data_IF_994516537476
#
_entry.id   IF_994516537476
#
_cell.length_a   1.000
_cell.length_b   1.000
_cell.length_c   1.000
_cell.angle_alpha   90.00
_cell.angle_beta   90.00
_cell.angle_gamma   90.00
#
_symmetry.space_group_name_H-M   'P 1'
#
loop_
_entity.id
_entity.type
_entity.pdbx_description
1 polymer ?
#
# COMPACT_ATOMS: atom_id res chain seq x y z
N UNK A 1 21.45 -7.93 7.87
CA UNK A 1 21.47 -6.70 7.98
C UNK A 1 21.19 -6.36 6.09
N UNK A 2 21.34 -7.09 5.42
CA UNK A 2 21.48 -7.35 3.83
C UNK A 2 20.29 -6.97 3.36
N UNK A 3 19.05 -7.56 3.77
CA UNK A 3 17.62 -7.21 2.83
C UNK A 3 17.07 -5.39 2.78
N UNK A 4 17.88 -4.56 3.79
CA UNK A 4 17.48 -3.24 3.38
C UNK A 4 18.25 -2.33 2.33
N UNK A 5 19.56 -2.89 2.42
CA UNK A 5 20.81 -2.04 1.72
C UNK A 5 19.95 -2.31 0.12
N UNK A 6 19.62 -3.53 -0.58
CA UNK A 6 19.13 -4.18 -1.45
C UNK A 6 17.88 -3.47 -2.64
N UNK A 7 17.03 -3.24 -1.46
CA UNK A 7 16.23 -2.61 -2.11
C UNK A 7 15.87 -0.80 -2.20
N UNK A 8 16.93 -0.31 -0.99
CA UNK A 8 17.34 1.23 -0.96
C UNK A 8 18.15 1.19 -2.23
N UNK A 9 18.61 0.42 -3.20
CA UNK A 9 19.45 0.42 -4.52
C UNK A 9 19.11 0.44 -5.72
N UNK A 10 17.75 -0.90 -5.64
CA UNK A 10 16.49 -0.96 -6.48
C UNK A 10 16.26 0.09 -6.57
N UNK A 11 15.26 0.80 -5.82
CA UNK A 11 14.46 1.95 -5.59
C UNK A 11 15.48 3.32 -6.38
N UNK A 12 16.40 3.56 -6.06
CA UNK A 12 17.32 4.81 -6.27
C UNK A 12 17.44 4.52 -7.66
N UNK A 13 17.81 3.57 -8.20
CA UNK A 13 17.88 2.81 -9.84
C UNK A 13 16.71 3.32 -10.57
N UNK A 14 15.83 2.77 -9.83
CA UNK A 14 14.44 3.06 -10.40
C UNK A 14 14.03 4.61 -10.39
N UNK A 15 14.34 4.91 -9.85
CA UNK A 15 14.18 7.00 -9.60
C UNK A 15 14.81 7.34 -10.74
N UNK A 16 16.15 7.16 -11.06
CA UNK A 16 16.87 7.44 -11.95
C UNK A 16 16.49 7.24 -13.51
N UNK A 17 16.41 5.74 -13.83
CA UNK A 17 15.46 5.81 -15.03
C UNK A 17 14.40 5.96 -15.14
N UNK A 18 13.37 6.52 -14.13
CA UNK A 18 11.91 7.54 -14.54
C UNK A 18 12.96 9.08 -15.42
N UNK A 19 13.37 9.46 -14.03
CA UNK A 19 13.87 10.67 -14.31
C UNK A 19 14.33 10.73 -16.01
N UNK A 20 15.23 9.49 -16.61
CA UNK A 20 15.44 9.52 -18.07
C UNK A 20 14.13 9.81 -18.75
N UNK A 21 13.28 9.35 -18.33
CA UNK A 21 11.98 9.37 -19.19
C UNK A 21 11.28 7.48 -19.51
N UNK A 22 12.60 7.00 -19.05
CA UNK A 22 12.23 5.15 -19.13
C UNK A 22 11.19 4.79 -18.21
N UNK A 23 10.14 4.84 -18.84
CA UNK A 23 9.08 4.35 -17.86
C UNK A 23 8.80 3.16 -17.79
N UNK A 24 8.96 2.01 -18.64
CA UNK A 24 8.96 0.92 -18.64
C UNK A 24 10.10 0.18 -18.07
N UNK A 25 11.41 0.44 -17.79
CA UNK A 25 12.33 0.09 -17.29
C UNK A 25 12.03 0.31 -15.57
N UNK A 26 11.50 1.88 -15.68
CA UNK A 26 11.36 2.33 -14.22
C UNK A 26 10.03 1.41 -13.53
N UNK A 27 9.33 0.96 -14.61
CA UNK A 27 8.07 0.15 -13.88
C UNK A 27 8.70 -1.39 -13.19
N UNK A 28 9.36 -1.75 -14.26
CA UNK A 28 10.19 -3.02 -13.69
C UNK A 28 11.25 -2.84 -12.94
N UNK A 29 11.51 -2.39 -12.23
CA UNK A 29 12.66 -1.56 -10.96
C UNK A 29 11.97 -1.80 -9.97
N UNK A 30 10.50 -0.59 -10.06
CA UNK A 30 9.58 -0.51 -8.89
C UNK A 30 8.61 -1.96 -8.45
N UNK A 31 8.68 -3.02 -9.46
CA UNK A 31 8.03 -3.98 -9.46
C UNK A 31 9.03 -4.95 -8.31
N UNK A 32 10.30 -4.67 -8.58
CA UNK A 32 11.63 -5.68 -8.16
C UNK A 32 11.79 -5.01 -6.54
N UNK A 33 11.19 -3.98 -6.74
CA UNK A 33 11.20 -3.49 -4.91
C UNK A 33 10.39 -4.02 -4.02
N UNK A 34 9.17 -3.98 -4.61
CA UNK A 34 8.03 -4.48 -4.22
C UNK A 34 8.12 -6.19 -3.82
N UNK A 35 8.88 -6.74 -4.57
CA UNK A 35 9.15 -7.88 -4.28
C UNK A 35 10.07 -8.38 -3.31
N UNK A 36 11.00 -7.27 -3.23
CA UNK A 36 12.26 -7.10 -1.87
C UNK A 36 11.52 -7.14 -0.41
N UNK A 37 10.34 -5.73 -0.65
CA UNK A 37 10.50 -5.56 0.45
C UNK A 37 8.44 -5.21 0.10
N UNK A 38 7.43 -5.60 0.40
CA UNK A 38 5.93 -5.28 -0.18
C UNK A 38 5.50 -3.82 0.01
N UNK A 39 5.99 -3.62 1.58
CA UNK A 39 5.63 -2.48 2.07
C UNK A 39 6.65 -0.87 1.75
N UNK A 40 6.96 -0.94 0.86
CA UNK A 40 7.82 0.17 0.39
C UNK A 40 6.85 1.17 -0.23
N UNK A 41 5.78 2.07 0.53
CA UNK A 41 5.15 3.10 -0.26
C UNK A 41 5.74 3.98 -1.47
N UNK A 42 6.83 4.15 -1.64
CA UNK A 42 6.90 5.03 -2.38
C UNK A 42 7.13 4.40 -3.90
N UNK A 43 7.30 3.05 -3.83
CA UNK A 43 7.20 2.06 -4.82
C UNK A 43 5.89 2.33 -5.48
N UNK A 44 4.93 2.23 -4.59
CA UNK A 44 3.62 2.02 -5.15
C UNK A 44 3.04 3.58 -5.83
N UNK A 45 3.56 4.58 -5.06
CA UNK A 45 3.14 5.43 -5.39
C UNK A 45 3.47 6.04 -7.34
N UNK A 46 5.35 5.61 -7.19
CA UNK A 46 6.08 5.99 -8.52
C UNK A 46 4.60 5.05 -9.35
N UNK A 47 4.63 3.80 -9.44
CA UNK A 47 3.69 2.55 -9.77
C UNK A 47 2.66 3.49 -10.53
N UNK A 48 1.93 3.98 -9.58
CA UNK A 48 0.35 4.77 -10.10
C UNK A 48 1.00 5.60 -10.85
N UNK A 49 1.53 6.53 -10.87
CA UNK A 49 1.99 7.40 -11.30
C UNK A 49 2.35 7.36 -12.93
N UNK A 50 3.29 6.18 -13.10
CA UNK A 50 3.54 5.63 -14.32
C UNK A 50 2.49 5.15 -15.14
N UNK A 51 1.34 4.76 -14.45
CA UNK A 51 0.66 3.78 -15.07
C UNK A 51 -0.50 4.84 -15.50
N UNK A 52 -0.96 5.69 -14.61
CA UNK A 52 -1.52 6.90 -14.80
C UNK A 52 -1.10 7.73 -16.12
N UNK A 53 0.34 7.84 -16.62
CA UNK A 53 0.79 8.44 -17.52
C UNK A 53 0.45 7.78 -19.02
N UNK A 54 0.86 6.72 -18.81
CA UNK A 54 0.72 5.71 -19.89
C UNK A 54 -0.82 5.42 -20.16
N UNK A 55 -1.90 5.89 -19.56
CA UNK A 55 -3.29 5.18 -19.31
C UNK A 55 -3.91 3.91 -19.22
N UNK A 56 -2.57 3.26 -19.00
CA UNK A 56 -2.85 1.59 -18.40
C UNK A 56 -3.36 1.55 -17.15
N UNK A 57 -5.02 1.74 -16.84
CA UNK A 57 -5.62 1.88 -15.90
C UNK A 57 -5.96 0.55 -15.09
N UNK A 58 -5.88 -0.37 -16.11
CA UNK A 58 -6.00 -2.13 -15.33
C UNK A 58 -5.06 -2.26 -14.96
N UNK A 59 -3.81 -1.60 -14.89
CA UNK A 59 -2.68 -1.71 -14.01
C UNK A 59 -2.29 -1.27 -12.52
N UNK A 60 -2.60 0.26 -13.24
CA UNK A 60 -3.15 1.07 -11.50
C UNK A 60 -4.02 0.80 -10.60
N UNK A 61 -5.25 0.15 -11.57
CA UNK A 61 -5.72 -0.31 -10.19
C UNK A 61 -5.13 -1.93 -9.64
N UNK A 62 -4.60 -2.69 -10.29
CA UNK A 62 -4.48 -4.21 -9.60
C UNK A 62 -2.87 -2.94 -8.58
N UNK A 63 -2.28 -2.45 -9.34
CA UNK A 63 -1.28 -1.89 -8.14
C UNK A 63 -2.14 -1.43 -6.85
N UNK A 64 -3.25 -0.25 -6.65
CA UNK A 64 -3.60 0.14 -5.89
C UNK A 64 -4.32 -1.20 -5.09
N UNK A 65 -4.92 -2.45 -5.18
CA UNK A 65 -5.52 -3.43 -4.84
C UNK A 65 -4.35 -3.92 -3.95
N UNK A 66 -2.87 -3.85 -4.72
CA UNK A 66 -1.99 -4.76 -3.73
C UNK A 66 -1.31 -3.67 -2.80
N UNK A 67 -1.05 -2.38 -3.12
CA UNK A 67 -0.64 -1.75 -2.23
C UNK A 67 -1.77 -1.78 -0.43
N UNK A 68 -2.75 -1.52 -0.76
CA UNK A 68 -3.70 -1.77 0.42
C UNK A 68 -3.63 -2.61 1.31
N UNK A 69 -3.59 -4.47 -0.15
CA UNK A 69 -3.76 -5.44 0.93
C UNK A 69 -2.17 -5.07 1.36
N UNK A 70 -1.03 -4.87 1.22
CA UNK A 70 0.40 -4.87 2.48
C UNK A 70 0.07 -4.30 2.96
N UNK A 71 -0.73 -2.71 3.03
CA UNK A 71 -0.60 -1.72 4.29
C UNK A 71 -1.95 -2.63 4.95
N UNK A 72 -2.82 -3.06 4.83
CA UNK A 72 -3.57 -3.72 5.72
C UNK A 72 -2.99 -4.81 6.36
N UNK A 73 -1.98 -6.01 5.82
CA UNK A 73 -1.49 -7.27 6.25
C UNK A 73 -0.49 -6.48 7.20
N UNK A 74 0.45 -5.07 7.07
CA UNK A 74 0.85 -5.06 7.83
C UNK A 74 0.37 -4.18 9.14
N UNK A 75 -0.28 -3.60 9.27
CA UNK A 75 -1.05 -2.97 10.54
C UNK A 75 -1.72 -4.03 11.17
N UNK A 76 -2.37 -5.66 10.45
CA UNK A 76 -3.02 -6.35 10.64
C UNK A 76 -1.56 -7.34 11.70
N UNK A 77 -0.49 -7.33 11.51
CA UNK A 77 0.72 -7.85 11.85
C UNK A 77 1.02 -7.03 12.77
N UNK A 78 1.22 -5.93 13.00
CA UNK A 78 2.05 -4.74 13.60
C UNK A 78 0.58 -5.05 15.53
N UNK A 79 -0.51 -4.69 14.78
CA UNK A 79 -1.30 -5.11 15.56
C UNK A 79 -1.70 -6.27 16.34
N UNK A 80 -1.58 -7.32 16.07
CA UNK A 80 -1.31 -8.84 16.47
C UNK A 80 -0.23 -9.06 17.29
N UNK A 81 1.26 -8.27 16.99
CA UNK A 81 2.12 -8.75 17.57
C UNK A 81 1.90 -7.57 19.21
N UNK A 82 1.20 -6.35 18.85
CA UNK A 82 0.95 -5.70 20.19
C UNK A 82 -0.04 -5.94 20.62
N UNK A 83 -1.60 -7.07 20.41
CA UNK A 83 -2.39 -7.37 21.42
C UNK A 83 -1.77 -8.70 22.09
N UNK A 84 -0.82 -9.34 21.07
CA UNK A 84 -0.38 -10.55 21.80
C UNK A 84 0.48 -10.47 23.49
N UNK A 85 1.35 -8.82 23.16
CA UNK A 85 2.42 -8.60 24.22
C UNK A 85 1.09 -8.00 25.43
N UNK A 86 0.25 -7.39 24.91
CA UNK A 86 -0.73 -6.82 26.14
C UNK A 86 -1.88 -7.10 25.88
N UNK A 87 -2.68 -8.63 26.22
CA UNK A 87 -4.21 -9.35 25.80
C UNK A 87 -4.74 -8.74 27.33
N UNK A 88 -4.48 -8.54 28.15
CA UNK A 88 -5.42 -8.17 28.94
C UNK A 88 -6.16 -6.30 28.67
N UNK A 89 -5.17 -5.76 28.14
CA UNK A 89 -5.22 -4.61 27.89
C UNK A 89 -6.56 -4.49 26.14
N UNK A 90 -5.59 -5.17 25.62
CA UNK A 90 -6.57 -5.44 24.27
C UNK A 90 -8.06 -5.98 24.40
N UNK A 91 -8.16 -7.02 25.01
CA UNK A 91 -9.72 -7.28 25.46
C UNK A 91 -10.28 -6.06 25.75
N UNK A 92 -10.02 -5.27 27.13
CA UNK A 92 -10.88 -4.47 26.98
C UNK A 92 -10.92 -2.94 26.49
N UNK A 93 -9.83 -2.90 25.61
CA UNK A 93 -9.83 -1.91 24.72
C UNK A 93 -10.80 -1.81 23.31
N UNK A 94 -10.46 -3.50 22.67
CA UNK A 94 -11.25 -4.01 21.69
C UNK A 94 -12.83 -4.20 21.99
N UNK A 95 -13.47 -4.09 23.00
CA UNK A 95 -14.34 -4.06 23.54
C UNK A 95 -15.46 -2.63 23.25
N UNK A 96 -14.49 -1.45 24.14
CA UNK A 96 -15.01 0.18 24.00
C UNK A 96 -14.53 0.43 22.50
N UNK A 97 -13.84 -0.06 21.85
CA UNK A 97 -13.77 0.15 20.41
C UNK A 97 -15.15 -0.04 19.63
N UNK A 98 -15.51 -1.45 19.85
CA UNK A 98 -16.69 -1.98 19.09
C UNK A 98 -17.72 -1.40 19.61
N UNK A 99 -17.52 -0.95 20.70
CA UNK A 99 -18.98 -0.14 21.52
C UNK A 99 -18.96 1.52 20.53
N UNK A 100 -17.60 1.91 20.88
CA UNK A 100 -17.74 3.08 19.64
C UNK A 100 -17.92 3.28 18.29
N UNK A 101 -18.20 2.24 17.81
CA UNK A 101 -18.11 1.79 16.26
C UNK A 101 -16.86 2.40 15.66
N UNK A 102 -15.58 2.46 15.85
CA UNK A 102 -14.15 2.90 15.37
C UNK A 102 -13.67 1.42 15.08
N UNK A 103 -14.18 -0.06 15.44
CA UNK A 103 -13.88 -0.77 15.05
C UNK A 103 -15.24 -1.83 14.18
N UNK A 104 -15.15 -2.80 12.48
CA UNK A 104 -15.80 -3.10 12.30
C UNK A 104 -16.23 -4.68 13.35
N UNK A 105 -17.20 -5.42 12.77
CA UNK A 105 -17.65 -6.52 13.47
C UNK A 105 -16.60 -7.77 13.61
N UNK A 106 -15.53 -7.40 12.56
CA UNK A 106 -14.34 -8.31 12.42
C UNK A 106 -12.87 -8.00 13.50
N UNK A 107 -13.26 -6.31 14.37
CA UNK A 107 -12.59 -6.19 15.14
C UNK A 107 -11.31 -5.70 14.33
N UNK A 108 -11.63 -5.00 13.20
CA UNK A 108 -10.55 -4.29 12.05
C UNK A 108 -10.61 -2.64 12.22
N UNK A 109 -9.52 -1.97 12.75
CA UNK A 109 -10.03 -0.61 13.13
C UNK A 109 -9.76 -0.15 11.42
N UNK A 110 -10.69 0.83 11.36
CA UNK A 110 -10.88 1.96 10.48
C UNK A 110 -9.34 2.56 10.35
N UNK A 111 -8.90 1.91 9.22
CA UNK A 111 -7.63 2.78 8.95
C UNK A 111 -7.73 4.06 8.76
N UNK A 112 -7.79 5.31 9.80
CA UNK A 112 -8.10 6.62 9.20
C UNK A 112 -6.76 7.16 9.13
N UNK A 113 -5.33 6.26 7.88
CA UNK A 113 -4.30 6.94 7.37
C UNK A 113 -4.91 7.79 5.98
N UNK A 114 -4.55 9.01 6.17
CA UNK A 114 -4.77 10.15 5.31
C UNK A 114 -3.92 9.14 3.55
N UNK A 115 -3.02 8.48 3.44
CA UNK A 115 -2.55 7.76 2.35
C UNK A 115 -3.59 6.90 1.95
N UNK A 116 -4.24 5.91 2.84
CA UNK A 116 -5.04 4.82 2.82
C UNK A 116 -6.63 5.58 2.25
N UNK A 117 -6.76 6.29 2.67
CA UNK A 117 -8.10 7.14 1.92
C UNK A 117 -7.66 7.95 0.39
N UNK A 118 -6.33 8.45 0.36
CA UNK A 118 -6.42 8.87 -0.67
C UNK A 118 -6.62 7.64 -2.14
N UNK A 119 -5.58 6.80 -1.75
CA UNK A 119 -5.46 5.58 -2.74
C UNK A 119 -6.85 4.69 -2.21
N UNK A 120 -8.18 4.92 -1.92
CA UNK A 120 -8.97 4.11 -1.73
C UNK A 120 -9.89 5.56 -2.90
N UNK A 121 -9.60 7.09 -2.68
CA UNK A 121 -10.78 8.06 -3.81
C UNK A 121 -9.79 7.59 -5.14
N UNK A 122 -8.72 6.85 -4.97
CA UNK A 122 -8.13 6.89 -6.29
C UNK A 122 -8.34 5.94 -7.13
N UNK A 123 -8.65 4.60 -6.54
CA UNK A 123 -9.47 3.29 -6.90
C UNK A 123 -10.68 3.51 -7.50
N UNK A 124 -11.54 4.38 -6.92
CA UNK A 124 -13.23 4.29 -7.46
C UNK A 124 -12.86 5.49 -8.76
N UNK A 125 -11.95 6.16 -8.65
CA UNK A 125 -11.51 7.52 -10.06
C UNK A 125 -10.96 6.52 -10.75
N UNK A 126 -10.14 5.37 -10.95
CA UNK A 126 -9.64 4.66 -11.87
C UNK A 126 -10.93 3.38 -12.33
N UNK A 127 -11.35 2.88 -11.68
CA UNK A 127 -12.92 2.06 -11.87
C UNK A 127 -13.68 2.68 -12.53
N UNK A 128 -13.65 4.07 -12.73
CA UNK A 128 -14.95 4.50 -13.60
C UNK A 128 -14.19 5.19 -14.92
N UNK A 129 -12.48 5.61 -14.67
CA UNK A 129 -11.81 5.72 -15.84
C UNK A 129 -12.35 4.19 -16.73
N UNK A 130 -11.99 2.70 -16.28
CA UNK A 130 -12.40 1.50 -17.11
C UNK A 130 -13.82 1.65 -17.60
N UNK A 131 -14.44 2.03 -16.76
CA UNK A 131 -15.56 1.69 -16.80
C UNK A 131 -16.35 2.87 -18.56
N UNK A 132 -15.55 3.84 -18.43
CA UNK A 132 -15.90 5.23 -19.30
C UNK A 132 -15.42 4.96 -20.95
N UNK A 133 -14.24 4.32 -20.65
CA UNK A 133 -13.08 4.38 -22.23
C UNK A 133 -13.01 3.31 -22.61
#
# INVERSE_FOLDING_TARGET
>A
MSLSIAHSNLLRKANEIERQGDLNNAEKLYLKVLEKDPYTIEAYKRLMVIFRKQKEYSKELQVINRAVKALDEQVQTQKQRWMQKHKKIASASLALAKKMGIANKAGKMIIDSPLMLQWAKRKELVKKRIKNG
#
